data_IF_448213341015
#
_entry.id   IF_448213341015
#
_cell.length_a   1.000
_cell.length_b   1.000
_cell.length_c   1.000
_cell.angle_alpha   90.00
_cell.angle_beta   90.00
_cell.angle_gamma   90.00
#
_symmetry.space_group_name_H-M   'P 1'
#
loop_
_entity.id
_entity.type
_entity.pdbx_description
1 polymer ?
#
# COMPACT_ATOMS: atom_id res chain seq x y z
N UNK A 1 -34.65 -73.62 -24.54
CA UNK A 1 -33.05 -73.82 -24.75
C UNK A 1 -32.35 -72.77 -25.53
N UNK A 2 -31.21 -72.32 -25.18
CA UNK A 2 -29.80 -71.33 -25.70
C UNK A 2 -29.30 -70.99 -24.83
N UNK A 3 -28.01 -72.12 -24.13
CA UNK A 3 -26.78 -72.10 -23.90
C UNK A 3 -25.91 -70.50 -23.60
N UNK A 4 -25.58 -70.97 -22.02
CA UNK A 4 -24.95 -69.48 -21.40
C UNK A 4 -23.21 -69.89 -21.90
N UNK A 5 -22.87 -68.68 -21.66
CA UNK A 5 -21.24 -68.73 -21.82
C UNK A 5 -20.35 -67.78 -21.18
N UNK A 6 -19.74 -68.18 -19.95
CA UNK A 6 -19.18 -67.48 -19.32
C UNK A 6 -17.61 -66.79 -19.75
N UNK A 7 -17.08 -65.54 -19.84
CA UNK A 7 -15.75 -65.00 -19.89
C UNK A 7 -15.77 -64.00 -20.08
N UNK A 8 -15.01 -62.70 -19.47
CA UNK A 8 -14.35 -63.01 -17.96
C UNK A 8 -14.58 -61.58 -17.15
N UNK A 9 -14.02 -62.46 -15.80
CA UNK A 9 -13.51 -61.45 -14.96
C UNK A 9 -12.65 -60.12 -15.24
N UNK A 10 -12.72 -58.88 -14.96
CA UNK A 10 -11.59 -57.75 -15.35
C UNK A 10 -11.05 -57.93 -13.77
N UNK A 11 -9.62 -57.64 -14.00
CA UNK A 11 -9.01 -57.75 -12.72
C UNK A 11 -9.47 -56.79 -12.01
N UNK A 12 -8.92 -57.20 -10.38
CA UNK A 12 -9.23 -56.36 -9.52
C UNK A 12 -9.09 -54.74 -9.45
N UNK A 13 -9.91 -54.21 -9.11
CA UNK A 13 -9.46 -52.77 -9.34
C UNK A 13 -8.31 -52.25 -8.26
N UNK A 14 -7.66 -51.71 -8.49
CA UNK A 14 -6.65 -51.66 -7.84
C UNK A 14 -6.60 -50.74 -6.87
N UNK A 15 -7.15 -50.55 -5.70
CA UNK A 15 -7.03 -49.91 -4.37
C UNK A 15 -6.08 -49.11 -4.40
N UNK A 16 -6.36 -47.88 -5.15
CA UNK A 16 -5.35 -46.83 -4.86
C UNK A 16 -5.59 -46.04 -4.01
N UNK A 17 -4.09 -45.96 -3.21
CA UNK A 17 -4.43 -46.08 -1.36
C UNK A 17 -4.87 -44.39 -0.73
N UNK A 18 -5.21 -44.56 0.17
CA UNK A 18 -5.80 -43.41 1.22
C UNK A 18 -5.20 -42.45 1.67
N UNK A 19 -4.12 -41.59 0.53
CA UNK A 19 -2.74 -40.54 0.03
C UNK A 19 -3.56 -39.79 -0.85
N UNK A 20 -3.62 -38.44 -0.29
CA UNK A 20 -3.61 -37.44 0.70
C UNK A 20 -4.95 -36.71 1.25
N UNK A 21 -5.95 -37.48 2.31
CA UNK A 21 -6.56 -36.04 2.83
C UNK A 21 -6.17 -35.71 4.04
N UNK A 22 -5.69 -34.38 3.64
CA UNK A 22 -5.10 -33.58 5.25
C UNK A 22 -5.89 -33.94 6.50
N UNK A 23 -5.63 -34.65 7.29
CA UNK A 23 -6.21 -34.10 8.77
C UNK A 23 -7.40 -33.39 8.81
N UNK A 24 -7.96 -33.75 9.54
CA UNK A 24 -9.10 -32.71 10.15
C UNK A 24 -8.43 -31.10 10.70
N UNK A 25 -7.26 -31.23 11.46
CA UNK A 25 -6.76 -30.30 11.87
C UNK A 25 -5.83 -29.24 10.77
N UNK A 26 -5.02 -30.27 10.09
CA UNK A 26 -4.73 -29.74 8.80
C UNK A 26 -5.89 -29.60 7.75
N UNK A 27 -6.77 -29.51 7.59
CA UNK A 27 -7.93 -29.28 6.58
C UNK A 27 -8.37 -27.80 7.55
N UNK A 28 -8.52 -27.65 9.05
CA UNK A 28 -8.82 -26.48 9.63
C UNK A 28 -8.30 -25.24 9.45
N UNK A 29 -6.68 -25.35 9.33
CA UNK A 29 -5.76 -24.69 9.63
C UNK A 29 -5.29 -24.07 8.01
N UNK A 30 -5.41 -24.94 6.78
CA UNK A 30 -5.24 -24.64 5.73
C UNK A 30 -6.27 -23.72 5.49
N UNK A 31 -8.01 -23.98 5.59
CA UNK A 31 -9.04 -23.40 5.33
C UNK A 31 -8.88 -21.75 6.53
N UNK A 32 -8.26 -21.73 7.79
CA UNK A 32 -7.76 -20.86 8.03
C UNK A 32 -6.66 -19.74 8.08
N UNK A 33 -5.64 -20.43 7.26
CA UNK A 33 -4.54 -19.66 6.60
C UNK A 33 -5.53 -19.18 4.98
N UNK A 34 -5.55 -19.86 4.27
CA UNK A 34 -6.73 -19.52 3.17
C UNK A 34 -7.02 -18.48 3.50
N UNK A 35 -8.02 -18.52 4.86
CA UNK A 35 -9.49 -17.14 4.65
C UNK A 35 -8.54 -15.97 5.19
N UNK A 36 -7.04 -16.30 5.81
CA UNK A 36 -6.51 -14.99 6.31
C UNK A 36 -5.90 -14.81 5.19
N UNK A 37 -5.34 -15.45 4.26
CA UNK A 37 -4.42 -14.96 3.47
C UNK A 37 -5.36 -14.25 2.13
N UNK A 38 -6.88 -14.46 2.58
CA UNK A 38 -7.50 -13.93 0.78
C UNK A 38 -8.33 -12.08 2.02
N UNK A 39 -7.67 -11.82 3.34
CA UNK A 39 -7.60 -10.86 3.72
C UNK A 39 -6.69 -9.71 2.79
N UNK A 40 -7.33 -8.34 2.66
CA UNK A 40 -6.03 -7.43 2.76
C UNK A 40 -5.64 -7.23 3.67
N UNK A 41 -6.02 -7.26 5.07
CA UNK A 41 -5.63 -6.96 5.95
C UNK A 41 -4.06 -8.04 6.27
N UNK A 42 -4.02 -9.20 5.75
CA UNK A 42 -2.96 -9.77 5.65
C UNK A 42 -1.66 -9.06 5.23
N UNK A 43 -2.28 -8.70 4.12
CA UNK A 43 -0.63 -7.91 3.09
C UNK A 43 -0.19 -6.82 4.27
N UNK A 44 -0.81 -5.88 4.52
CA UNK A 44 -0.28 -5.01 5.51
C UNK A 44 0.52 -5.67 6.59
N UNK A 45 -0.22 -6.69 7.51
CA UNK A 45 0.79 -7.37 8.53
C UNK A 45 2.01 -8.05 8.21
N UNK A 46 2.11 -8.53 6.89
CA UNK A 46 3.39 -9.27 6.63
C UNK A 46 3.92 -8.44 5.52
N UNK A 47 3.54 -6.81 5.33
CA UNK A 47 4.89 -5.54 5.26
C UNK A 47 5.29 -5.60 6.41
N UNK A 48 4.35 -5.16 7.85
CA UNK A 48 5.00 -4.62 9.07
C UNK A 48 6.28 -5.88 9.48
N UNK A 49 5.63 -7.09 9.17
CA UNK A 49 6.87 -8.32 9.48
C UNK A 49 8.29 -8.28 8.86
N UNK A 50 8.04 -7.87 7.08
CA UNK A 50 9.11 -8.03 6.00
C UNK A 50 10.00 -6.57 6.56
N UNK A 51 9.07 -5.34 7.02
CA UNK A 51 9.68 -3.99 7.40
C UNK A 51 10.61 -4.33 8.87
N UNK A 52 10.39 -5.28 9.46
CA UNK A 52 10.46 -5.15 10.90
C UNK A 52 12.06 -6.24 10.75
N UNK A 53 12.07 -7.70 9.69
CA UNK A 53 12.94 -8.17 9.38
C UNK A 53 14.18 -7.26 8.92
N UNK A 54 13.96 -6.37 7.87
CA UNK A 54 14.80 -5.52 7.16
C UNK A 54 15.49 -4.68 8.27
N UNK A 55 14.86 -3.88 9.09
CA UNK A 55 15.58 -3.37 10.26
C UNK A 55 16.44 -4.17 11.03
N UNK A 56 15.47 -5.24 11.57
CA UNK A 56 16.55 -6.00 12.47
C UNK A 56 18.13 -7.08 11.74
N UNK A 57 17.75 -7.05 10.22
CA UNK A 57 18.49 -7.54 9.62
C UNK A 57 19.92 -6.78 9.46
N UNK A 58 19.38 -5.59 9.18
CA UNK A 58 20.31 -4.38 8.90
C UNK A 58 21.12 -4.30 9.79
N UNK A 59 20.96 -4.14 11.38
CA UNK A 59 21.38 -3.63 12.57
C UNK A 59 21.76 -4.71 13.61
N UNK A 60 21.81 -6.02 12.84
CA UNK A 60 22.43 -7.10 13.78
C UNK A 60 23.73 -7.74 12.91
N UNK A 61 24.49 -8.80 13.65
CA UNK A 61 25.69 -9.33 13.28
C UNK A 61 25.22 -9.80 11.64
N UNK A 62 23.85 -9.67 11.43
CA UNK A 62 23.66 -9.95 10.11
C UNK A 62 23.98 -9.29 8.63
N UNK A 63 24.07 -7.55 9.14
CA UNK A 63 24.15 -6.65 8.36
C UNK A 63 25.06 -6.87 7.23
N UNK A 64 26.44 -6.72 7.30
CA UNK A 64 26.93 -7.09 6.14
C UNK A 64 26.52 -8.73 5.51
N UNK A 65 26.19 -9.80 5.68
CA UNK A 65 25.36 -10.40 4.71
C UNK A 65 23.79 -9.89 3.80
N UNK A 66 23.06 -9.27 4.78
CA UNK A 66 22.31 -8.65 4.23
C UNK A 66 21.74 -7.89 3.15
N UNK A 67 22.85 -6.85 3.83
CA UNK A 67 23.24 -5.92 2.53
C UNK A 67 24.10 -6.20 1.14
N UNK A 68 24.81 -7.02 1.54
CA UNK A 68 25.79 -8.18 0.23
C UNK A 68 24.45 -8.75 -0.86
N UNK A 69 23.19 -9.59 -0.01
CA UNK A 69 22.68 -9.81 -0.67
C UNK A 69 21.57 -8.68 -1.15
N UNK A 70 21.02 -7.89 -0.92
CA UNK A 70 19.74 -7.18 -1.16
C UNK A 70 20.41 -6.16 -2.22
N UNK A 71 21.72 -5.26 -2.03
CA UNK A 71 22.02 -3.96 -3.03
C UNK A 71 22.30 -4.39 -3.99
N UNK A 72 22.53 -6.04 -4.61
CA UNK A 72 22.63 -6.11 -5.93
C UNK A 72 21.20 -6.13 -6.63
N UNK A 73 20.10 -6.46 -5.63
CA UNK A 73 18.65 -7.00 -6.34
C UNK A 73 18.21 -5.65 -6.21
N UNK A 74 18.43 -4.56 -5.52
CA UNK A 74 17.59 -3.36 -5.39
C UNK A 74 16.89 -2.41 -6.33
N UNK A 75 18.22 -2.68 -7.54
CA UNK A 75 17.62 -1.58 -8.53
C UNK A 75 16.33 -2.81 -9.51
N UNK A 76 16.72 -4.15 -9.86
CA UNK A 76 16.02 -5.01 -9.72
C UNK A 76 14.15 -4.74 -8.95
N UNK A 77 14.39 -4.66 -8.36
CA UNK A 77 12.98 -4.55 -7.07
C UNK A 77 12.53 -2.98 -7.53
N UNK A 78 13.43 -1.92 -7.63
CA UNK A 78 12.66 -0.78 -7.91
C UNK A 78 11.91 -0.51 -9.38
N UNK A 79 12.90 -1.52 -10.61
CA UNK A 79 12.06 -1.58 -11.60
C UNK A 79 10.95 -2.64 -11.47
N UNK A 80 11.35 -3.34 -12.03
CA UNK A 80 9.87 -4.63 -12.01
C UNK A 80 9.16 -4.99 -11.09
N UNK A 81 9.51 -4.83 -9.45
CA UNK A 81 8.22 -5.46 -8.31
C UNK A 81 7.57 -3.98 -8.38
N UNK A 82 8.10 -2.85 -8.49
CA UNK A 82 6.89 -1.42 -8.65
C UNK A 82 6.06 -1.43 -9.97
N UNK A 83 6.73 -2.09 -10.89
CA UNK A 83 6.03 -1.97 -12.08
C UNK A 83 4.81 -3.24 -12.29
N UNK A 84 5.34 -4.07 -11.19
CA UNK A 84 3.80 -5.28 -10.96
C UNK A 84 2.79 -4.56 -9.96
N UNK A 85 3.61 -3.56 -9.22
CA UNK A 85 2.67 -2.99 -8.07
C UNK A 85 1.55 -1.95 -9.05
N UNK A 86 2.01 -1.23 -9.99
CA UNK A 86 1.52 -0.20 -10.85
C UNK A 86 0.38 -0.54 -11.67
N UNK A 87 0.97 -2.21 -12.43
CA UNK A 87 -0.26 -2.97 -13.18
C UNK A 87 -0.93 -3.07 -11.96
N UNK A 88 -0.90 -3.74 -11.19
CA UNK A 88 -2.39 -3.73 -10.13
C UNK A 88 -2.73 -2.75 -9.99
N UNK A 89 -2.29 -2.00 -9.13
CA UNK A 89 -3.32 -0.02 -9.14
C UNK A 89 -3.54 0.00 -10.67
N UNK A 90 -2.83 -0.19 -11.65
CA UNK A 90 -4.03 0.03 -12.97
C UNK A 90 -5.14 -0.86 -13.37
N UNK A 91 -4.85 -1.85 -13.22
CA UNK A 91 -6.63 -2.92 -13.05
C UNK A 91 -7.03 -2.26 -11.73
N UNK A 92 -6.49 -1.87 -10.55
CA UNK A 92 -8.00 -1.81 -9.44
C UNK A 92 -8.46 -0.22 -9.74
N UNK A 93 -7.57 0.91 -10.19
CA UNK A 93 -8.00 2.24 -10.81
C UNK A 93 -9.06 1.20 -12.19
N UNK A 94 -8.90 0.98 -12.95
CA UNK A 94 -10.20 0.75 -14.23
C UNK A 94 -10.81 -0.18 -13.47
N UNK A 95 -11.07 -1.07 -12.59
CA UNK A 95 -12.40 -1.68 -11.89
C UNK A 95 -13.65 -0.45 -11.37
N UNK A 96 -12.83 0.35 -10.23
CA UNK A 96 -13.27 1.52 -9.69
C UNK A 96 -14.15 2.40 -10.60
N UNK A 97 -13.41 2.18 -12.11
CA UNK A 97 -14.42 3.14 -12.98
C UNK A 97 -15.09 2.53 -13.54
N UNK A 98 -15.34 0.93 -13.61
CA UNK A 98 -16.43 -0.12 -14.56
C UNK A 98 -17.54 -0.02 -13.36
N UNK A 99 -17.35 -0.50 -12.41
CA UNK A 99 -18.04 -1.30 -11.13
C UNK A 99 -18.22 -0.92 -9.80
N UNK A 100 -16.80 0.02 -9.59
CA UNK A 100 -16.90 0.44 -8.35
C UNK A 100 -17.16 2.01 -7.90
N UNK A 101 -16.83 2.53 -7.02
CA UNK A 101 -17.31 4.30 -6.82
C UNK A 101 -16.74 5.01 -7.33
N UNK A 102 -15.66 5.13 -8.45
CA UNK A 102 -14.98 5.65 -9.41
C UNK A 102 -16.24 6.44 -10.48
N UNK A 103 -16.84 5.52 -10.55
CA UNK A 103 -18.01 5.38 -11.92
C UNK A 103 -19.03 6.57 -11.80
N UNK A 104 -19.27 6.94 -10.49
CA UNK A 104 -20.48 8.36 -9.68
C UNK A 104 -19.63 9.02 -9.39
N UNK A 105 -19.57 10.28 -9.97
CA UNK A 105 -19.19 11.47 -9.03
C UNK A 105 -19.24 12.07 -8.03
N UNK A 106 -20.83 11.73 -7.84
CA UNK A 106 -21.17 12.46 -6.52
C UNK A 106 -20.74 11.29 -5.00
N UNK A 107 -20.49 9.43 -5.59
CA UNK A 107 -19.65 8.55 -4.72
C UNK A 107 -18.10 9.27 -4.46
N UNK A 108 -17.54 9.21 -5.50
CA UNK A 108 -16.33 9.42 -5.96
C UNK A 108 -15.41 10.88 -5.13
N UNK A 109 -16.49 11.49 -5.26
CA UNK A 109 -15.95 12.96 -5.15
C UNK A 109 -15.83 13.03 -3.58
N UNK A 110 -15.70 12.55 -2.57
CA UNK A 110 -15.43 12.46 -1.40
C UNK A 110 -14.29 12.35 -1.10
N UNK A 111 -14.03 10.84 -1.66
CA UNK A 111 -12.84 10.66 -1.34
C UNK A 111 -11.56 11.62 -2.30
N UNK A 112 -11.73 11.70 -3.17
CA UNK A 112 -10.68 12.35 -4.58
C UNK A 112 -10.20 13.48 -3.90
N UNK A 113 -12.00 14.63 -3.47
CA UNK A 113 -11.34 15.92 -2.70
C UNK A 113 -10.17 15.57 -1.40
N UNK A 114 -10.39 14.42 -0.46
CA UNK A 114 -10.01 14.40 0.51
C UNK A 114 -8.32 13.90 -0.02
N UNK A 115 -7.92 13.12 -0.97
CA UNK A 115 -6.79 12.78 -1.88
C UNK A 115 -5.59 13.89 -2.18
N UNK A 116 -6.99 14.79 -2.82
CA UNK A 116 -6.25 15.59 -3.18
C UNK A 116 -5.92 17.24 -2.66
N UNK A 117 -6.52 17.02 -1.05
CA UNK A 117 -6.04 17.83 -0.07
C UNK A 117 -4.90 16.78 1.35
N UNK A 118 -5.18 15.45 1.22
CA UNK A 118 -4.17 14.61 1.65
C UNK A 118 -2.94 14.83 0.62
N UNK A 119 -2.73 15.31 -0.68
CA UNK A 119 -1.20 15.55 -1.82
C UNK A 119 -1.06 16.91 -1.40
N UNK A 120 -1.80 17.43 -1.21
CA UNK A 120 -1.28 19.29 -1.70
C UNK A 120 -0.88 19.95 -0.17
N UNK A 121 -1.82 19.26 0.77
CA UNK A 121 -1.33 19.62 2.22
C UNK A 121 -0.02 20.03 2.30
N UNK A 122 0.35 18.17 2.55
CA UNK A 122 1.88 17.70 3.17
C UNK A 122 3.08 18.10 2.03
N UNK A 123 2.49 18.13 0.86
CA UNK A 123 3.82 19.08 -0.16
C UNK A 123 3.46 20.37 0.12
N UNK A 124 2.94 21.30 0.48
CA UNK A 124 2.98 22.58 0.93
C UNK A 124 3.53 22.57 2.06
N UNK A 125 3.35 21.83 3.31
CA UNK A 125 4.30 22.15 4.77
C UNK A 125 5.49 21.62 4.16
N UNK A 126 6.07 20.56 3.69
CA UNK A 126 7.21 20.28 3.32
C UNK A 126 8.17 21.12 2.79
N UNK A 127 7.51 22.00 1.55
CA UNK A 127 7.98 22.71 0.52
C UNK A 127 8.46 24.01 1.47
N UNK A 128 7.48 24.51 2.46
CA UNK A 128 7.11 25.32 3.22
C UNK A 128 8.83 25.68 4.18
N UNK A 129 8.71 24.36 4.88
CA UNK A 129 9.64 24.10 5.67
C UNK A 129 11.06 23.82 5.39
N UNK A 130 11.27 23.67 3.99
CA UNK A 130 12.62 23.63 3.27
C UNK A 130 12.62 24.25 1.86
N UNK A 131 11.67 25.36 1.72
CA UNK A 131 12.04 26.56 0.70
C UNK A 131 13.62 27.10 0.73
N UNK A 132 14.29 27.15 1.67
CA UNK A 132 15.66 27.50 1.82
C UNK A 132 17.35 26.42 2.17
N UNK A 133 16.82 24.96 1.64
CA UNK A 133 17.86 24.49 1.60
C UNK A 133 17.23 23.14 0.35
N UNK A 134 18.62 22.23 0.32
CA UNK A 134 18.11 21.19 -0.85
C UNK A 134 17.57 20.17 -0.59
N UNK A 135 16.82 20.04 0.65
CA UNK A 135 15.67 19.23 0.87
C UNK A 135 14.26 19.62 -0.05
N UNK A 136 14.04 20.87 0.18
CA UNK A 136 13.20 21.37 -0.56
C UNK A 136 12.56 20.65 -2.15
N UNK A 137 13.66 19.83 -2.61
CA UNK A 137 13.43 18.86 -3.85
C UNK A 137 12.17 17.91 -3.71
N UNK A 138 12.70 17.41 -2.18
CA UNK A 138 11.83 15.88 -2.00
C UNK A 138 10.42 16.51 -1.86
N UNK A 139 9.92 17.66 -1.98
CA UNK A 139 8.15 17.84 -1.40
C UNK A 139 7.35 16.61 -2.04
N UNK A 140 7.72 15.80 -2.77
CA UNK A 140 6.60 14.92 -3.32
C UNK A 140 6.48 13.75 -2.36
N UNK A 141 7.70 13.67 -1.46
CA UNK A 141 7.72 12.36 -0.49
C UNK A 141 6.59 12.32 0.46
N UNK A 142 6.40 13.82 0.49
CA UNK A 142 5.36 14.28 1.68
C UNK A 142 4.15 13.08 0.98
N UNK A 143 4.10 13.15 0.28
CA UNK A 143 2.71 12.62 -0.82
C UNK A 143 1.79 11.81 -1.05
N UNK A 144 2.43 10.60 -0.97
CA UNK A 144 2.02 9.14 -1.33
C UNK A 144 1.59 8.46 0.16
N UNK A 145 0.51 7.29 0.28
CA UNK A 145 -0.05 6.44 1.32
C UNK A 145 0.09 5.39 0.60
N UNK A 146 0.58 4.24 1.79
CA UNK A 146 0.44 2.87 1.34
C UNK A 146 -0.89 2.24 1.74
N UNK A 147 -1.62 2.01 0.76
CA UNK A 147 -2.63 1.03 1.29
C UNK A 147 -2.83 -0.23 2.25
N UNK A 148 -2.12 -1.22 2.15
CA UNK A 148 -1.53 -2.23 2.42
C UNK A 148 -1.34 -1.73 4.13
N UNK A 149 -0.05 -1.43 4.44
CA UNK A 149 -0.26 -0.58 5.82
C UNK A 149 -1.47 -0.22 6.30
N UNK A 150 -2.11 0.81 5.66
CA UNK A 150 -3.41 1.49 6.63
C UNK A 150 -4.43 0.61 6.62
N UNK A 151 -4.45 0.06 5.90
CA UNK A 151 -5.63 -1.07 5.97
C UNK A 151 -5.32 -2.16 6.88
N UNK A 152 -3.90 -2.43 6.60
CA UNK A 152 -3.56 -3.70 7.98
C UNK A 152 -3.40 -2.93 9.36
N UNK A 153 -3.10 -1.85 9.52
CA UNK A 153 -3.10 -1.29 11.12
C UNK A 153 -4.68 -0.70 11.38
N UNK A 154 -5.48 -0.46 10.39
CA UNK A 154 -7.21 -1.09 10.56
C UNK A 154 -7.51 -2.27 10.90
N UNK A 155 -7.16 -2.92 10.42
CA UNK A 155 -7.95 -4.20 10.44
C UNK A 155 -7.73 -4.64 12.21
N UNK A 156 -6.29 -3.92 12.91
CA UNK A 156 -6.28 -4.53 14.36
C UNK A 156 -7.54 -3.81 15.08
N UNK A 157 -8.40 -2.62 14.61
CA UNK A 157 -9.64 -2.49 15.54
C UNK A 157 -10.51 -3.16 15.09
N UNK A 158 -10.64 -4.53 14.33
CA UNK A 158 -11.00 -5.56 14.14
C UNK A 158 -12.96 -5.22 13.76
N UNK A 159 -13.73 -5.54 14.41
CA UNK A 159 -15.31 -5.34 13.91
C UNK A 159 -16.07 -4.36 14.43
N UNK A 160 -15.01 -3.16 15.21
CA UNK A 160 -15.26 -1.84 15.70
C UNK A 160 -15.63 -0.72 14.06
N UNK A 161 -15.05 -1.75 12.73
CA UNK A 161 -14.34 -0.43 11.69
C UNK A 161 -15.85 -0.97 11.17
N UNK A 162 -16.48 0.63 10.10
CA UNK A 162 -17.82 0.20 9.85
C UNK A 162 -16.96 0.31 8.32
N UNK A 163 -18.43 -0.22 7.29
CA UNK A 163 -17.39 -0.63 5.58
C UNK A 163 -17.49 0.31 5.02
N UNK A 164 -18.28 1.41 5.03
CA UNK A 164 -17.64 2.99 4.36
C UNK A 164 -16.58 3.50 4.62
N UNK A 165 -15.44 3.04 5.69
CA UNK A 165 -14.42 3.95 6.28
C UNK A 165 -13.53 2.71 5.46
N UNK A 166 -13.44 1.59 5.48
CA UNK A 166 -12.69 0.72 4.74
C UNK A 166 -12.68 1.28 2.72
N UNK A 167 -13.72 1.30 2.65
CA UNK A 167 -14.10 1.82 1.46
C UNK A 167 -13.69 3.68 1.03
N UNK A 168 -13.98 3.90 2.28
CA UNK A 168 -13.78 5.49 2.10
C UNK A 168 -11.80 5.49 1.69
N UNK A 169 -11.05 4.70 2.60
CA UNK A 169 -9.20 4.55 2.31
C UNK A 169 -9.11 4.38 1.19
N UNK A 170 -9.48 2.76 0.82
CA UNK A 170 -9.82 2.22 -0.38
C UNK A 170 -9.78 2.98 -1.65
N UNK A 171 -10.58 4.14 -1.78
CA UNK A 171 -10.94 5.02 -2.92
C UNK A 171 -10.12 5.89 -2.91
N UNK A 172 -9.67 7.01 -1.42
CA UNK A 172 -8.69 7.60 -0.85
C UNK A 172 -7.46 7.58 -1.56
N UNK A 173 -6.78 6.32 -1.60
CA UNK A 173 -5.32 5.75 -1.67
C UNK A 173 -5.06 5.53 -3.26
N UNK A 174 -5.98 4.91 -3.90
CA UNK A 174 -6.04 4.85 -5.37
C UNK A 174 -6.46 6.49 -6.04
N UNK A 175 -6.91 7.24 -5.48
CA UNK A 175 -6.67 8.49 -6.03
C UNK A 175 -5.32 9.24 -5.75
N UNK A 176 -4.84 8.87 -4.46
CA UNK A 176 -3.49 9.15 -4.03
C UNK A 176 -2.38 8.96 -5.20
N UNK A 177 -2.83 7.70 -5.03
CA UNK A 177 -1.35 6.62 -5.86
C UNK A 177 -1.39 7.00 -7.43
N UNK A 178 -2.79 7.14 -7.92
CA UNK A 178 -3.03 7.49 -9.39
C UNK A 178 -2.25 9.21 -8.98
N UNK A 179 -2.61 10.06 -8.17
CA UNK A 179 -1.81 11.17 -8.56
C UNK A 179 -0.50 11.19 -8.19
N UNK A 180 0.05 10.25 -7.06
CA UNK A 180 1.44 10.19 -7.36
C UNK A 180 2.32 9.85 -8.46
N UNK A 181 1.37 8.61 -9.47
CA UNK A 181 2.17 8.47 -10.67
C UNK A 181 1.95 9.78 -11.37
N UNK A 182 0.93 10.43 -11.40
CA UNK A 182 0.98 11.67 -12.43
C UNK A 182 2.13 12.78 -11.78
N UNK A 183 2.25 13.08 -10.91
CA UNK A 183 3.33 14.03 -10.21
C UNK A 183 4.94 13.61 -10.42
N UNK A 184 5.06 12.16 -10.53
CA UNK A 184 6.38 11.40 -10.89
C UNK A 184 6.63 11.93 -11.94
N UNK A 185 5.25 11.60 -13.32
CA UNK A 185 5.44 11.43 -14.50
C UNK A 185 5.89 12.73 -15.10
N UNK A 186 5.68 13.98 -14.65
CA UNK A 186 6.16 15.68 -14.87
C UNK A 186 7.22 16.08 -14.13
N UNK A 187 7.15 16.09 -12.81
CA UNK A 187 7.61 16.67 -11.79
C UNK A 187 9.36 16.29 -11.84
N UNK A 188 9.41 14.45 -12.54
CA UNK A 188 10.90 13.97 -12.09
C UNK A 188 11.33 13.06 -13.29
N UNK A 189 10.32 13.33 -14.62
CA UNK A 189 10.73 12.68 -15.81
C UNK A 189 11.84 13.32 -15.79
N UNK A 190 12.93 14.12 -15.67
CA UNK A 190 14.17 14.19 -16.07
C UNK A 190 15.35 13.10 -15.47
N UNK A 191 15.07 13.22 -13.95
CA UNK A 191 15.74 12.36 -13.28
C UNK A 191 15.95 10.70 -13.49
N UNK A 192 14.53 10.16 -14.14
CA UNK A 192 14.53 8.82 -13.95
C UNK A 192 14.71 7.73 -15.32
N UNK A 193 15.53 7.12 -15.54
CA UNK A 193 15.81 5.98 -16.42
C UNK A 193 14.16 5.90 -17.61
N UNK A 194 14.57 6.18 -18.92
CA UNK A 194 13.76 5.74 -19.73
C UNK A 194 12.95 4.70 -19.63
N UNK A 195 13.48 3.30 -19.16
CA UNK A 195 13.30 2.40 -18.84
C UNK A 195 12.04 1.98 -17.48
N UNK A 196 12.50 2.85 -16.53
CA UNK A 196 11.66 2.93 -15.42
C UNK A 196 10.24 3.66 -15.50
N UNK A 197 10.24 4.72 -16.18
CA UNK A 197 9.10 5.38 -16.60
C UNK A 197 8.25 3.96 -17.53
N UNK A 198 8.90 3.70 -18.64
CA UNK A 198 8.21 3.04 -19.59
C UNK A 198 7.48 1.98 -18.51
N UNK A 199 8.18 1.24 -18.09
CA UNK A 199 8.13 0.09 -17.23
C UNK A 199 6.78 0.44 -16.31
N UNK A 200 6.81 1.55 -15.69
CA UNK A 200 5.74 1.78 -14.72
C UNK A 200 4.62 2.65 -15.54
N UNK A 201 4.95 3.43 -17.04
CA UNK A 201 3.22 3.64 -17.00
C UNK A 201 2.89 2.89 -17.99
N UNK A 202 3.85 1.91 -18.65
CA UNK A 202 3.31 0.80 -19.81
C UNK A 202 2.55 -0.26 -18.87
N UNK A 203 3.07 -0.73 -17.44
CA UNK A 203 2.00 -1.66 -16.90
C UNK A 203 0.72 -0.43 -16.31
N UNK A 204 0.53 0.50 -16.37
CA UNK A 204 -0.54 0.81 -15.88
C UNK A 204 -1.36 0.81 -17.41
N UNK A 205 -0.76 1.38 -18.56
CA UNK A 205 -1.40 1.17 -19.34
C UNK A 205 -1.33 -0.04 -20.46
N UNK A 206 -0.75 -1.13 -19.85
CA UNK A 206 -1.00 -2.21 -20.46
C UNK A 206 -2.65 -3.15 -19.37
N UNK A 207 -3.07 -2.77 -18.17
CA UNK A 207 -3.86 -2.78 -18.00
C UNK A 207 -5.29 -2.70 -18.00
N UNK A 208 -5.16 -1.22 -18.61
CA UNK A 208 -6.16 -0.32 -19.37
C UNK A 208 -6.42 -1.02 -20.73
N UNK A 209 -5.63 -1.45 -21.44
CA UNK A 209 -5.94 -2.17 -22.59
C UNK A 209 -6.28 -3.26 -22.75
N UNK A 210 -6.13 -4.33 -21.18
CA UNK A 210 -6.39 -5.76 -21.20
C UNK A 210 -7.95 -5.87 -21.66
N UNK A 211 -8.82 -6.92 -21.64
CA UNK A 211 -10.29 -6.92 -22.14
C UNK A 211 -11.09 -7.20 -20.46
N UNK A 212 -11.57 -6.46 -20.22
CA UNK A 212 -12.72 -6.54 -19.02
C UNK A 212 -13.77 -7.48 -19.30
N UNK A 213 -13.93 -8.12 -20.31
CA UNK A 213 -15.10 -9.23 -20.63
C UNK A 213 -14.88 -10.30 -21.43
N UNK A 214 -15.77 -11.26 -20.96
CA UNK A 214 -15.44 -12.94 -21.22
C UNK A 214 -14.83 -13.84 -20.15
N UNK A 215 -13.85 -14.49 -20.99
CA UNK A 215 -12.83 -15.24 -19.70
C UNK A 215 -12.13 -14.67 -18.92
N UNK A 216 -11.76 -12.89 -19.23
CA UNK A 216 -10.28 -12.68 -18.84
C UNK A 216 -11.41 -11.45 -18.36
N UNK A 217 -11.55 -10.75 -17.32
CA UNK A 217 -12.30 -10.07 -16.58
C UNK A 217 -10.98 -8.90 -15.53
N UNK A 218 -11.14 -7.74 -15.20
CA UNK A 218 -10.59 -6.73 -14.64
C UNK A 218 -10.39 -7.57 -13.06
N UNK A 219 -11.46 -8.00 -12.98
CA UNK A 219 -11.85 -8.36 -11.37
C UNK A 219 -11.04 -9.61 -11.37
N UNK A 220 -11.14 -10.64 -11.93
CA UNK A 220 -10.58 -11.85 -12.13
C UNK A 220 -8.92 -11.80 -12.21
N UNK A 221 -8.21 -10.28 -13.04
CA UNK A 221 -6.88 -10.39 -12.94
C UNK A 221 -6.47 -9.66 -11.80
N UNK A 222 -7.40 -9.14 -11.03
CA UNK A 222 -6.76 -8.41 -9.94
C UNK A 222 -7.50 -9.67 -8.52
N UNK A 223 -8.04 -10.49 -8.58
CA UNK A 223 -7.96 -11.79 -7.72
C UNK A 223 -6.95 -12.56 -7.78
N UNK A 224 -6.04 -12.67 -9.07
CA UNK A 224 -4.99 -13.60 -9.81
C UNK A 224 -3.71 -12.47 -8.58
N UNK A 225 -3.44 -11.94 -9.19
CA UNK A 225 -2.36 -11.07 -8.85
C UNK A 225 -2.41 -10.32 -7.33
N UNK A 226 -3.36 -9.92 -6.69
CA UNK A 226 -3.47 -9.07 -5.42
C UNK A 226 -2.88 -10.17 -4.74
N UNK A 227 -2.93 -11.33 -4.51
CA UNK A 227 -2.30 -12.05 -3.27
C UNK A 227 -0.71 -12.00 -3.67
N UNK A 228 -0.28 -12.34 -5.15
CA UNK A 228 1.37 -12.09 -5.43
C UNK A 228 1.84 -10.50 -5.18
N UNK A 229 0.91 -9.36 -5.27
CA UNK A 229 1.36 -8.09 -5.20
C UNK A 229 1.64 -8.12 -3.26
N UNK A 230 0.36 -8.28 -2.67
CA UNK A 230 0.62 -8.17 -1.09
C UNK A 230 1.15 -9.19 -0.73
N UNK A 231 1.72 -10.57 -0.96
CA UNK A 231 2.53 -11.33 -0.59
C UNK A 231 3.52 -11.16 -0.83
N UNK A 232 4.33 -10.92 -2.17
CA UNK A 232 5.52 -11.42 -2.65
C UNK A 232 6.38 -9.63 -3.11
N UNK A 233 5.42 -9.21 -3.71
CA UNK A 233 5.81 -7.93 -4.35
C UNK A 233 6.29 -6.69 -3.34
N UNK A 234 5.53 -6.42 -2.76
CA UNK A 234 5.07 -5.58 -1.61
C UNK A 234 6.25 -5.92 -0.06
N UNK A 235 6.45 -7.26 0.48
CA UNK A 235 7.23 -7.31 0.82
C UNK A 235 8.70 -7.68 0.98
N UNK A 236 8.94 -7.97 -0.05
CA UNK A 236 10.07 -8.10 -1.32
C UNK A 236 10.83 -6.61 -1.27
N UNK A 237 10.15 -5.93 -1.88
CA UNK A 237 10.37 -4.69 -2.07
C UNK A 237 10.41 -4.05 -0.39
N UNK A 238 10.61 -3.70 0.59
CA UNK A 238 10.54 -3.41 1.59
C UNK A 238 11.57 -3.83 1.96
N UNK A 239 12.04 -5.56 1.92
CA UNK A 239 13.59 -5.95 2.41
C UNK A 239 14.76 -5.34 1.57
N UNK A 240 14.11 -5.03 0.35
CA UNK A 240 15.07 -4.99 -0.71
C UNK A 240 15.69 -2.96 -0.81
N UNK A 241 14.57 -1.95 0.07
CA UNK A 241 15.08 -0.92 0.60
C UNK A 241 14.90 -0.36 1.65
N UNK A 242 14.12 -0.97 2.87
CA UNK A 242 14.03 -0.46 4.30
C UNK A 242 15.43 -1.54 5.13
N UNK A 243 16.42 -2.11 4.81
CA UNK A 243 17.66 -2.29 4.93
C UNK A 243 18.30 -0.93 5.42
N UNK A 244 18.41 -0.30 6.71
CA UNK A 244 19.18 0.95 7.49
C UNK A 244 19.54 0.77 8.69
N UNK A 245 20.92 1.09 8.65
CA UNK A 245 21.61 0.93 9.62
C UNK A 245 21.54 1.91 10.35
N UNK A 246 20.64 1.94 11.31
CA UNK A 246 20.29 2.84 12.53
C UNK A 246 20.90 2.76 13.82
N UNK A 247 22.55 3.36 13.55
CA UNK A 247 23.42 3.53 14.52
C UNK A 247 22.78 4.33 15.73
N UNK A 248 23.07 4.29 17.19
CA UNK A 248 22.78 5.31 17.82
C UNK A 248 22.68 6.42 17.64
N UNK A 249 23.81 7.04 16.79
CA UNK A 249 24.43 8.22 16.49
C UNK A 249 23.62 8.61 15.44
N UNK A 250 23.36 7.93 14.30
CA UNK A 250 22.88 8.38 13.55
C UNK A 250 21.04 8.92 13.70
N UNK A 251 20.50 8.33 14.95
CA UNK A 251 19.28 8.07 14.98
C UNK A 251 19.05 9.72 15.47
N UNK A 252 19.90 10.35 16.27
CA UNK A 252 20.08 11.23 16.86
C UNK A 252 20.37 12.89 15.57
N UNK A 253 21.75 12.83 14.97
CA UNK A 253 21.99 13.22 13.92
C UNK A 253 20.85 13.48 12.84
N UNK A 254 20.04 12.03 12.73
CA UNK A 254 19.19 12.55 11.57
C UNK A 254 17.66 13.15 12.00
N UNK A 255 17.43 13.31 13.49
CA UNK A 255 16.41 14.36 13.52
C UNK A 255 16.79 15.95 13.33
N UNK A 256 17.91 16.21 13.39
CA UNK A 256 18.47 17.35 12.99
C UNK A 256 18.70 17.31 11.17
N UNK A 257 18.19 16.58 10.48
CA UNK A 257 18.03 16.78 9.32
C UNK A 257 16.65 17.35 8.93
N UNK A 258 16.69 18.69 8.33
CA UNK A 258 15.87 19.26 7.27
C UNK A 258 14.50 17.95 6.75
N UNK A 259 15.38 17.35 6.19
CA UNK A 259 14.37 16.33 5.55
C UNK A 259 13.39 15.58 6.64
N UNK A 260 13.89 15.00 7.69
CA UNK A 260 13.34 13.55 8.67
C UNK A 260 12.08 14.72 9.65
N UNK A 261 12.55 16.38 9.56
CA UNK A 261 11.52 16.83 10.76
C UNK A 261 10.74 17.43 9.21
N UNK A 262 10.75 17.80 8.36
CA UNK A 262 9.82 18.00 7.21
C UNK A 262 9.32 16.81 6.82
N UNK A 263 9.18 15.51 6.64
CA UNK A 263 8.98 14.67 6.70
C UNK A 263 7.83 14.24 7.37
N UNK A 264 8.32 13.97 8.85
CA UNK A 264 7.37 14.04 10.28
C UNK A 264 6.27 15.21 10.14
N UNK A 265 6.90 16.20 9.89
CA UNK A 265 5.76 17.13 10.57
C UNK A 265 4.34 17.47 9.05
N UNK A 266 5.13 17.32 8.44
CA UNK A 266 4.22 17.39 6.84
C UNK A 266 3.31 16.21 6.61
N UNK A 267 3.47 14.96 6.76
CA UNK A 267 2.93 13.75 6.65
C UNK A 267 2.00 13.24 7.87
N UNK A 268 2.39 13.64 9.11
CA UNK A 268 1.56 13.85 10.05
C UNK A 268 0.17 14.44 10.29
N UNK A 269 0.87 15.45 10.53
CA UNK A 269 -0.29 16.99 10.46
C UNK A 269 -0.67 17.65 9.15
N UNK A 270 -0.22 17.13 7.74
CA UNK A 270 -0.65 17.35 6.55
C UNK A 270 -1.44 16.51 5.69
N UNK A 271 -1.42 15.32 6.37
CA UNK A 271 -2.57 14.50 5.67
C UNK A 271 -3.36 14.12 6.68
N UNK A 272 -3.69 14.58 8.01
CA UNK A 272 -4.84 14.50 8.99
C UNK A 272 -5.85 15.84 8.50
N UNK A 273 -4.88 16.95 8.61
CA UNK A 273 -5.81 18.44 8.13
C UNK A 273 -6.17 18.46 7.00
N UNK A 274 -5.08 18.15 6.04
CA UNK A 274 -5.56 18.29 4.45
C UNK A 274 -6.85 17.33 3.94
N UNK A 275 -6.33 16.18 4.67
CA UNK A 275 -7.66 15.10 3.91
C UNK A 275 -9.29 15.53 4.30
N UNK A 276 -9.50 15.46 6.40
CA UNK A 276 -10.22 16.23 6.90
C UNK A 276 -10.95 17.14 6.64
N UNK A 277 -10.03 18.31 6.00
CA UNK A 277 -10.20 20.21 5.83
C UNK A 277 -11.59 19.90 4.42
N UNK A 278 -10.33 19.31 3.40
CA UNK A 278 -11.00 19.04 2.07
C UNK A 278 -12.39 18.21 2.21
N UNK A 279 -12.35 16.97 2.68
CA UNK A 279 -13.27 16.18 3.05
C UNK A 279 -14.82 16.77 3.43
N UNK A 280 -14.09 17.88 4.76
CA UNK A 280 -15.23 18.85 5.52
C UNK A 280 -15.51 19.71 4.32
N UNK A 281 -14.93 20.27 3.59
CA UNK A 281 -14.89 21.50 2.62
C UNK A 281 -15.78 21.45 1.68
N UNK A 282 -15.67 20.46 0.80
CA UNK A 282 -16.70 19.71 -0.11
C UNK A 282 -17.77 18.97 0.23
N UNK A 283 -18.10 18.83 0.99
CA UNK A 283 -19.36 18.23 1.80
C UNK A 283 -20.36 20.07 2.33
N UNK A 284 -19.58 20.43 2.90
CA UNK A 284 -20.00 21.95 3.09
C UNK A 284 -20.56 22.71 1.83
N UNK A 285 -19.99 22.70 0.80
CA UNK A 285 -20.57 22.96 -0.19
C UNK A 285 -21.37 22.55 -1.49
N UNK A 286 -21.70 21.11 -0.36
CA UNK A 286 -22.78 20.02 -1.24
C UNK A 286 -22.33 19.52 -2.99
N UNK A 287 -21.01 19.08 -2.84
CA UNK A 287 -20.64 19.05 -4.18
C UNK A 287 -20.72 17.15 -3.62
N UNK A 288 -20.09 17.32 -2.41
CA UNK A 288 -20.26 15.78 -2.32
C UNK A 288 -20.82 15.25 -0.92
N UNK A 289 -21.57 13.76 -0.83
CA UNK A 289 -21.98 13.20 0.31
C UNK A 289 -21.28 12.41 1.05
N UNK A 290 -21.30 12.58 2.29
CA UNK A 290 -20.53 11.84 3.48
C UNK A 290 -21.71 10.62 3.66
N UNK A 291 -21.08 9.56 3.78
CA UNK A 291 -21.96 7.79 4.61
C UNK A 291 -22.45 8.22 6.11
N UNK A 292 -23.70 8.46 6.03
CA UNK A 292 -24.27 8.32 7.53
C UNK A 292 -23.77 7.89 8.33
N UNK A 293 -23.08 7.09 8.57
CA UNK A 293 -21.85 6.27 9.46
C UNK A 293 -20.58 6.66 9.31
N UNK A 294 -19.87 7.54 8.45
CA UNK A 294 -19.00 8.19 8.41
C UNK A 294 -17.66 8.00 9.40
N UNK A 295 -17.37 8.96 10.46
CA UNK A 295 -17.69 10.65 10.60
C UNK A 295 -16.88 11.61 10.03
N UNK A 296 -16.12 12.67 10.49
CA UNK A 296 -15.13 13.37 10.37
C UNK A 296 -14.19 13.22 11.18
N UNK A 297 -14.05 12.79 12.44
CA UNK A 297 -13.40 11.95 13.26
C UNK A 297 -12.61 11.04 12.94
N UNK A 298 -14.10 10.05 12.14
CA UNK A 298 -12.95 8.79 11.20
C UNK A 298 -12.26 9.24 10.26
N UNK A 299 -12.93 10.18 9.02
CA UNK A 299 -11.56 10.63 8.01
C UNK A 299 -10.67 11.36 8.85
N UNK A 300 -10.49 11.82 9.96
CA UNK A 300 -9.12 12.28 10.60
C UNK A 300 -8.60 11.06 10.91
N UNK A 301 -9.05 9.76 11.61
CA UNK A 301 -8.49 8.92 12.18
C UNK A 301 -7.61 8.22 10.41
N UNK A 302 -8.17 8.12 9.58
CA UNK A 302 -7.78 7.66 8.34
C UNK A 302 -6.97 8.45 7.69
N UNK A 303 -6.94 9.69 7.43
CA UNK A 303 -6.39 10.88 7.48
C UNK A 303 -4.36 10.60 7.94
N UNK A 304 -4.62 10.42 9.62
CA UNK A 304 -3.45 9.67 10.29
C UNK A 304 -3.05 8.43 9.74
N UNK A 305 -3.72 7.77 9.31
CA UNK A 305 -3.20 6.51 9.15
C UNK A 305 -2.34 6.65 7.24
N UNK A 306 -2.93 7.10 6.90
CA UNK A 306 -2.60 7.46 5.29
C UNK A 306 -0.96 8.59 5.23
N UNK A 307 -0.88 8.73 6.27
CA UNK A 307 0.59 9.33 6.96
C UNK A 307 1.32 8.06 6.79
N UNK A 308 1.13 6.64 6.87
CA UNK A 308 2.33 5.90 6.90
C UNK A 308 2.50 5.54 5.68
N UNK A 309 2.66 5.77 4.49
CA UNK A 309 2.92 5.58 3.21
C UNK A 309 4.61 5.95 2.82
N UNK A 310 4.99 4.06 2.88
CA UNK A 310 6.62 4.45 2.99
C UNK A 310 6.69 3.87 1.84
N UNK A 311 6.16 3.12 0.59
CA UNK A 311 6.95 2.22 -0.75
C UNK A 311 6.87 3.34 -1.86
N UNK A 312 6.00 4.02 -2.14
CA UNK A 312 5.87 4.78 -3.25
C UNK A 312 6.56 6.19 -2.79
N UNK A 313 6.89 6.57 -1.20
CA UNK A 313 7.35 7.77 -0.94
C UNK A 313 9.18 7.25 -1.20
N UNK A 314 9.36 6.28 -1.22
CA UNK A 314 11.03 5.85 -1.42
C UNK A 314 11.18 6.17 -2.27
N UNK A 315 10.39 5.44 -3.45
CA UNK A 315 10.53 5.85 -4.77
C UNK A 315 10.92 7.28 -5.02
N UNK A 316 10.15 8.05 -4.88
CA UNK A 316 10.32 9.72 -5.34
C UNK A 316 11.41 9.99 -4.20
N UNK A 317 11.99 9.43 -3.53
CA UNK A 317 13.45 10.11 -2.37
C UNK A 317 14.39 9.62 -3.19
N UNK A 318 14.56 8.59 -3.73
CA UNK A 318 15.35 8.36 -4.94
C UNK A 318 15.37 8.72 -6.31
N UNK A 319 14.36 9.14 -6.68
CA UNK A 319 14.00 9.97 -8.11
C UNK A 319 14.70 11.63 -7.35
N UNK A 320 14.27 12.03 -6.45
CA UNK A 320 14.47 13.46 -5.60
C UNK A 320 15.69 14.03 -5.21
N UNK A 321 16.74 13.47 -4.91
CA UNK A 321 18.34 13.22 -4.11
C UNK A 321 19.32 12.87 -4.87
N UNK A 322 20.06 13.34 -5.49
CA UNK A 322 21.73 12.58 -5.17
C UNK A 322 22.78 12.03 -4.45
N UNK A 323 22.06 12.95 -3.28
CA UNK A 323 23.14 12.58 -2.08
C UNK A 323 22.68 11.28 -1.26
N UNK A 324 23.33 10.17 -0.99
CA UNK A 324 23.20 9.40 -0.29
C UNK A 324 22.25 8.92 1.35
N UNK A 325 23.04 10.40 1.84
CA UNK A 325 22.70 10.81 3.42
C UNK A 325 20.92 11.44 3.27
N UNK A 326 20.43 12.21 2.36
CA UNK A 326 19.32 12.55 2.12
C UNK A 326 18.42 11.32 2.05
N UNK A 327 18.73 10.56 0.99
CA UNK A 327 17.83 8.83 1.01
C UNK A 327 18.13 8.67 2.35
N UNK A 328 18.82 8.41 3.11
CA UNK A 328 18.90 7.83 4.28
C UNK A 328 18.30 8.70 4.97
N UNK A 329 17.97 9.58 4.94
CA UNK A 329 17.45 10.40 6.30
C UNK A 329 16.04 10.59 5.74
N UNK A 330 15.62 10.37 4.32
CA UNK A 330 14.07 10.18 3.64
C UNK A 330 13.86 9.30 4.31
N UNK A 331 14.48 7.75 4.49
CA UNK A 331 14.09 6.45 5.00
C UNK A 331 13.95 6.45 6.23
N UNK A 332 14.68 7.25 6.97
CA UNK A 332 14.39 7.39 8.51
C UNK A 332 13.37 8.36 8.54
N UNK A 333 13.25 9.37 8.44
CA UNK A 333 12.17 10.46 8.50
C UNK A 333 10.66 9.65 7.88
N UNK A 334 10.44 8.77 6.72
CA UNK A 334 9.19 7.76 6.45
C UNK A 334 9.00 7.15 7.68
N UNK A 335 9.74 5.89 7.73
CA UNK A 335 9.88 4.99 9.30
C UNK A 335 9.31 5.98 10.45
N UNK A 336 10.04 6.81 11.42
CA UNK A 336 9.36 7.50 12.05
C UNK A 336 8.50 8.08 12.06
N UNK A 337 7.67 8.90 10.61
CA UNK A 337 6.63 8.97 10.33
C UNK A 337 5.34 8.18 10.55
N UNK A 338 5.52 6.52 10.07
CA UNK A 338 4.95 5.97 9.67
C UNK A 338 4.96 5.18 10.94
N UNK A 339 5.40 5.49 12.02
CA UNK A 339 5.18 4.51 13.62
C UNK A 339 4.29 5.79 14.49
N UNK A 340 4.53 7.23 14.26
CA UNK A 340 3.87 8.28 14.72
C UNK A 340 2.47 8.41 13.90
N UNK A 341 2.41 8.26 12.82
CA UNK A 341 0.95 8.30 12.63
C UNK A 341 0.13 7.11 12.33
N UNK A 342 0.95 5.87 12.80
CA UNK A 342 -0.22 4.73 12.96
C UNK A 342 -0.67 4.61 14.46
N UNK A 343 0.24 5.40 15.23
CA UNK A 343 -0.77 5.43 16.83
C UNK A 343 -1.47 6.76 16.91
N UNK A 344 -1.29 7.79 16.22
CA UNK A 344 -2.15 8.88 15.86
C UNK A 344 -3.73 8.41 15.44
N UNK A 345 -3.54 7.57 14.55
CA UNK A 345 -4.64 7.14 13.40
C UNK A 345 -5.75 6.16 14.50
N UNK A 346 -4.43 5.03 15.29
CA UNK A 346 -5.38 4.52 16.21
C UNK A 346 -6.17 4.99 17.24
N UNK A 347 -5.28 5.87 17.69
CA UNK A 347 -5.85 6.83 18.68
C UNK A 347 -7.06 7.85 19.01
N UNK A 348 -7.04 8.03 17.21
CA UNK A 348 -8.36 8.57 16.61
C UNK A 348 -9.57 7.82 16.45
N UNK A 349 -9.33 7.01 15.66
CA UNK A 349 -10.14 5.83 15.92
C UNK A 349 -10.65 5.38 17.06
N UNK A 350 -9.47 4.98 17.91
CA UNK A 350 -10.68 4.41 19.33
C UNK A 350 -11.18 5.37 19.98
N UNK A 351 -11.07 6.45 20.06
CA UNK A 351 -11.71 7.93 20.43
C UNK A 351 -12.97 7.94 19.80
N UNK A 352 -13.37 7.48 18.11
CA UNK A 352 -14.41 7.46 17.38
C UNK A 352 -15.38 6.85 17.92
N UNK A 353 -16.64 7.06 18.21
CA UNK A 353 -17.73 6.34 18.61
C UNK A 353 -17.97 5.92 17.41
N UNK A 354 -17.38 4.58 16.79
CA UNK A 354 -17.80 3.64 15.80
C UNK A 354 -18.00 2.79 16.31
N UNK A 355 -19.71 2.70 17.13
CA UNK A 355 -20.14 1.84 17.47
C UNK A 355 -21.00 0.94 16.29
N UNK A 356 -20.75 -0.40 15.79
CA UNK A 356 -21.67 -1.00 14.92
C UNK A 356 -23.23 -0.46 14.47
N UNK A 357 -23.17 0.40 13.98
CA UNK A 357 -25.06 0.28 13.33
C UNK A 357 -25.77 -1.26 12.98
N UNK A 358 -26.49 -1.63 13.60
CA UNK A 358 -26.24 -3.43 12.80
C UNK A 358 -27.58 -3.39 11.54
#
# INVERSE_FOLDING_TARGET
MGWGLSVLKGPKSIEYGRFLYPSPMVRKVSDAIRGFLATESAGGILLLIATSIAIVSANTSLSTNYLKFWNPLQNFANTWLISLFFFLVGLEIKREFLSGNLRSFKSASLPIFAAMGGMITPALIFSYMNRANEAGRGWAIAMPTDVALAIGMLALLGSRINISLKIFLLTLAIADDLGSIFIMGIFYSQSIHLSEIASTFGAVALAWVLPSRGKITTDRLIELIHPWSSFFVIPVFALANLGIALSGLSLTSAWDSHVVRGLVVARVIGKIVGITFFAWFVVKLGVARKPDDLTFMDIAGVGALAGMGLTVALIIANLSYQSPEMILDSKIGLLVTAVISSVIGLGILLLSNQTPRK
#
